data_IF_375507115621
#
_entry.id   IF_375507115621
#
_cell.length_a   1.000
_cell.length_b   1.000
_cell.length_c   1.000
_cell.angle_alpha   90.00
_cell.angle_beta   90.00
_cell.angle_gamma   90.00
#
_symmetry.space_group_name_H-M   'P 1'
#
loop_
_entity.id
_entity.type
_entity.pdbx_description
1 polymer ?
#
# COMPACT_ATOMS: atom_id res chain seq x y z
N UNK A 1 27.24 -34.36 -56.75
CA UNK A 1 27.36 -33.21 -55.52
C UNK A 1 25.65 -32.74 -55.03
N UNK A 2 26.02 -33.53 -53.32
CA UNK A 2 25.31 -33.37 -52.29
C UNK A 2 25.71 -32.29 -51.41
N UNK A 3 24.74 -31.46 -51.53
CA UNK A 3 25.16 -30.16 -50.84
C UNK A 3 24.04 -30.30 -49.09
N UNK A 4 24.64 -31.02 -48.23
CA UNK A 4 24.26 -30.87 -46.81
C UNK A 4 23.63 -29.71 -46.51
N UNK A 5 22.74 -29.15 -46.06
CA UNK A 5 22.28 -28.39 -45.22
C UNK A 5 22.20 -28.24 -44.14
N UNK A 6 23.27 -27.64 -43.16
CA UNK A 6 23.08 -28.08 -41.60
C UNK A 6 22.06 -27.25 -41.10
N UNK A 7 20.87 -27.18 -40.52
CA UNK A 7 19.52 -26.84 -39.70
C UNK A 7 20.52 -26.38 -38.53
N UNK A 8 21.01 -25.19 -38.49
CA UNK A 8 21.27 -24.82 -36.88
C UNK A 8 20.11 -24.02 -36.17
N UNK A 9 19.57 -24.75 -35.06
CA UNK A 9 18.41 -24.58 -34.70
C UNK A 9 19.13 -23.39 -33.08
N UNK A 10 18.97 -22.16 -33.30
CA UNK A 10 19.05 -21.46 -32.37
C UNK A 10 18.19 -21.31 -31.11
N UNK A 11 18.43 -22.27 -29.97
CA UNK A 11 17.53 -22.54 -29.01
C UNK A 11 18.06 -21.21 -27.75
N UNK A 12 16.81 -19.91 -27.76
CA UNK A 12 16.84 -18.97 -27.02
C UNK A 12 16.75 -19.39 -25.69
N UNK A 13 17.22 -19.15 -24.66
CA UNK A 13 17.21 -19.47 -23.83
C UNK A 13 16.26 -18.06 -23.26
N UNK A 14 15.19 -18.45 -22.88
CA UNK A 14 14.76 -17.44 -22.21
C UNK A 14 14.85 -17.39 -20.50
N UNK A 15 16.08 -16.22 -20.11
CA UNK A 15 16.19 -16.17 -18.63
C UNK A 15 14.84 -15.86 -18.18
N UNK A 16 14.14 -16.70 -17.37
CA UNK A 16 13.50 -16.09 -16.53
C UNK A 16 14.08 -15.90 -15.08
N UNK A 17 13.58 -14.57 -14.63
CA UNK A 17 14.38 -13.70 -14.17
C UNK A 17 13.24 -13.90 -12.85
N UNK A 18 14.20 -14.69 -12.18
CA UNK A 18 13.14 -15.56 -10.73
C UNK A 18 13.33 -14.32 -9.74
N UNK A 19 12.04 -13.96 -9.54
CA UNK A 19 12.28 -13.05 -8.30
C UNK A 19 12.70 -13.61 -6.93
N UNK A 20 14.03 -13.15 -6.44
CA UNK A 20 14.80 -13.49 -5.64
C UNK A 20 13.85 -13.73 -3.89
N UNK A 21 13.63 -14.79 -2.67
CA UNK A 21 12.29 -14.46 -1.98
C UNK A 21 12.58 -13.24 -1.48
N UNK A 22 11.55 -12.75 -0.80
CA UNK A 22 11.55 -11.57 -0.25
C UNK A 22 12.20 -11.54 1.46
N UNK A 23 13.29 -10.46 1.37
CA UNK A 23 13.72 -10.59 2.43
C UNK A 23 13.25 -10.38 3.86
N UNK A 24 12.86 -10.90 4.86
CA UNK A 24 11.66 -10.63 5.48
C UNK A 24 12.90 -10.19 7.14
N UNK A 25 12.55 -9.38 7.90
CA UNK A 25 13.00 -9.11 9.32
C UNK A 25 12.21 -8.85 10.39
N UNK A 26 12.41 -7.73 11.01
CA UNK A 26 11.14 -7.88 12.41
C UNK A 26 11.96 -6.02 12.66
N UNK A 27 11.08 -5.79 13.49
CA UNK A 27 11.22 -3.94 13.78
C UNK A 27 10.45 -4.39 15.31
N UNK A 28 10.95 -4.13 16.53
CA UNK A 28 10.14 -3.67 17.62
C UNK A 28 9.80 -2.16 17.59
N UNK A 29 8.29 -2.12 18.27
CA UNK A 29 8.41 -0.13 18.40
C UNK A 29 8.16 -0.56 19.68
N UNK A 30 9.56 1.15 20.17
CA UNK A 30 10.50 1.41 21.60
C UNK A 30 9.22 1.85 22.68
N UNK A 31 7.77 2.49 21.82
CA UNK A 31 6.55 3.13 22.69
C UNK A 31 5.74 1.74 23.17
N UNK A 32 5.31 0.43 23.08
CA UNK A 32 4.59 -0.36 23.39
C UNK A 32 5.48 -1.77 23.71
N UNK A 33 6.64 -2.03 22.78
CA UNK A 33 6.88 -2.91 23.06
C UNK A 33 6.29 -4.14 22.05
N UNK A 34 5.66 -3.56 20.94
CA UNK A 34 5.31 -4.50 19.89
C UNK A 34 6.13 -4.67 18.95
N UNK A 35 6.28 -6.14 18.51
CA UNK A 35 7.31 -6.53 17.43
C UNK A 35 6.24 -6.76 16.44
N UNK A 36 6.79 -5.97 14.96
CA UNK A 36 6.24 -5.94 13.61
C UNK A 36 7.49 -6.92 12.74
N UNK A 37 6.68 -7.70 11.99
CA UNK A 37 7.27 -7.99 10.92
C UNK A 37 7.66 -7.24 9.83
N UNK A 38 8.89 -7.39 8.99
CA UNK A 38 9.49 -6.22 7.98
C UNK A 38 9.88 -7.40 6.77
N UNK A 39 9.25 -6.63 5.75
CA UNK A 39 10.31 -6.84 4.46
C UNK A 39 11.49 -6.14 3.89
N UNK A 40 12.10 -6.30 2.82
CA UNK A 40 12.81 -5.07 2.17
C UNK A 40 12.15 -5.22 1.02
N UNK A 41 11.82 -4.68 -0.01
CA UNK A 41 11.78 -4.76 -1.51
C UNK A 41 12.58 -3.37 -2.00
N UNK A 42 12.73 -4.34 -2.95
CA UNK A 42 14.01 -2.86 -3.37
C UNK A 42 15.04 -2.52 -2.48
N UNK A 43 15.44 -1.00 -2.70
CA UNK A 43 16.17 -0.40 -1.16
C UNK A 43 15.03 0.05 0.27
N UNK A 44 14.18 -0.30 0.20
CA UNK A 44 12.79 0.58 1.05
C UNK A 44 12.95 -0.96 1.80
N UNK A 45 12.31 -1.07 3.34
CA UNK A 45 11.85 -1.43 4.24
C UNK A 45 10.89 -1.45 4.90
N UNK A 46 9.78 -2.17 5.08
CA UNK A 46 8.53 -1.54 5.22
C UNK A 46 7.71 -2.46 6.13
N UNK A 47 6.84 -2.58 6.80
CA UNK A 47 6.07 -3.11 7.87
C UNK A 47 5.50 -4.15 6.90
N UNK A 48 5.56 -5.13 7.32
CA UNK A 48 4.96 -6.24 6.85
C UNK A 48 3.51 -6.68 7.43
N UNK A 49 2.89 -5.82 8.43
CA UNK A 49 2.00 -6.24 9.34
C UNK A 49 1.57 -4.52 9.30
N UNK A 50 0.18 -4.19 10.37
CA UNK A 50 -0.50 -3.49 9.69
C UNK A 50 -0.28 -2.74 11.44
N UNK A 51 0.14 -1.87 11.86
CA UNK A 51 0.34 -1.34 12.37
C UNK A 51 -0.73 -1.39 13.94
N UNK A 52 -0.28 -1.73 14.93
CA UNK A 52 -1.34 -1.65 16.23
C UNK A 52 -0.86 -0.99 17.29
N UNK A 53 -0.47 0.32 17.65
CA UNK A 53 0.15 1.54 18.67
C UNK A 53 -1.12 1.89 18.87
N UNK A 54 -1.62 1.27 20.02
CA UNK A 54 -2.77 2.19 20.63
C UNK A 54 -3.58 3.09 20.84
N UNK A 55 -2.25 4.49 20.47
CA UNK A 55 -2.50 6.11 20.61
C UNK A 55 -3.63 5.88 19.67
N UNK A 56 -4.63 6.43 19.50
CA UNK A 56 -5.52 7.30 18.25
C UNK A 56 -6.09 6.35 17.61
N UNK A 57 -5.36 5.20 17.25
CA UNK A 57 -6.04 3.68 16.82
C UNK A 57 -7.11 3.13 17.69
N UNK A 58 -7.82 2.36 16.55
CA UNK A 58 -9.42 2.07 17.18
C UNK A 58 -9.54 0.43 16.18
N UNK A 59 -9.94 -0.47 16.69
CA UNK A 59 -10.08 -1.77 16.60
C UNK A 59 -11.79 -1.39 15.77
N UNK A 60 -11.16 -2.44 14.77
CA UNK A 60 -12.42 -2.99 14.06
C UNK A 60 -13.79 -3.19 14.68
N UNK A 61 -14.96 -2.68 14.51
CA UNK A 61 -16.15 -3.24 15.27
C UNK A 61 -15.89 -2.32 16.86
N UNK A 62 -14.84 -2.15 17.54
CA UNK A 62 -14.53 -1.90 18.67
C UNK A 62 -13.82 -2.83 19.31
N UNK A 63 -13.70 -4.08 18.66
CA UNK A 63 -12.99 -5.85 19.45
C UNK A 63 -11.94 -5.72 19.60
N UNK A 64 -11.01 -5.91 20.46
CA UNK A 64 -10.23 -5.86 20.53
C UNK A 64 -9.50 -7.55 20.02
N UNK A 65 -9.95 -8.36 19.60
CA UNK A 65 -9.56 -8.91 18.39
C UNK A 65 -9.54 -8.75 17.20
N UNK A 66 -9.86 -8.22 16.82
CA UNK A 66 -9.66 -7.41 15.72
C UNK A 66 -8.77 -6.35 15.43
N UNK A 67 -8.13 -5.80 16.32
CA UNK A 67 -6.84 -5.40 16.77
C UNK A 67 -5.74 -5.99 16.45
N UNK A 68 -6.03 -7.43 16.86
CA UNK A 68 -4.81 -8.25 16.97
C UNK A 68 -4.32 -8.92 16.06
N UNK A 69 -5.46 -9.04 15.11
CA UNK A 69 -5.66 -9.58 13.80
C UNK A 69 -5.43 -8.75 12.39
N UNK A 70 -5.67 -7.67 12.46
CA UNK A 70 -5.84 -6.57 11.14
C UNK A 70 -5.06 -5.52 11.77
N UNK A 71 -4.30 -5.07 13.15
CA UNK A 71 -3.77 -3.89 13.57
C UNK A 71 -5.19 -3.32 13.72
N UNK A 72 -4.95 -1.56 13.53
CA UNK A 72 -6.04 -0.65 14.20
C UNK A 72 -5.91 0.30 12.76
N UNK A 73 -7.24 1.22 13.27
CA UNK A 73 -7.35 2.15 12.18
C UNK A 73 -7.18 3.18 12.28
N UNK A 74 -6.61 3.74 12.13
CA UNK A 74 -6.25 4.95 12.54
C UNK A 74 -6.69 6.06 11.94
N UNK A 75 -7.56 7.52 12.77
CA UNK A 75 -7.69 8.79 11.83
C UNK A 75 -6.79 9.87 11.28
N UNK A 76 -7.21 10.93 10.56
CA UNK A 76 -6.18 11.92 9.85
C UNK A 76 -5.34 12.37 11.26
N UNK A 77 -5.87 12.57 12.24
CA UNK A 77 -5.31 13.79 13.45
C UNK A 77 -4.29 12.65 13.66
N UNK A 78 -4.09 11.65 13.88
CA UNK A 78 -3.16 10.72 14.64
C UNK A 78 -2.33 10.25 13.72
N UNK A 79 -1.89 10.46 12.47
CA UNK A 79 -0.92 10.25 11.51
C UNK A 79 0.21 11.40 11.11
N UNK A 80 0.24 12.16 11.91
CA UNK A 80 1.52 13.01 12.17
C UNK A 80 2.95 12.18 13.23
N UNK A 81 2.20 11.61 13.75
CA UNK A 81 2.92 10.81 15.00
C UNK A 81 2.79 9.10 15.08
N UNK A 82 1.83 8.61 14.51
CA UNK A 82 1.70 7.31 13.86
C UNK A 82 2.70 6.63 14.11
N UNK A 83 4.17 6.67 13.23
CA UNK A 83 4.55 6.03 13.07
C UNK A 83 6.03 5.67 14.24
N UNK A 84 6.47 5.11 14.75
CA UNK A 84 7.48 5.23 15.29
C UNK A 84 8.99 5.95 15.49
N UNK A 85 9.82 6.23 15.81
CA UNK A 85 11.03 7.09 15.58
C UNK A 85 12.24 6.51 14.34
N UNK A 86 12.39 6.85 13.71
CA UNK A 86 13.37 5.87 12.94
C UNK A 86 12.30 5.57 11.68
N UNK A 87 10.99 5.71 11.70
CA UNK A 87 9.98 4.93 10.66
C UNK A 87 9.03 5.75 10.55
N UNK A 88 8.25 6.52 9.23
CA UNK A 88 7.16 7.51 8.57
C UNK A 88 6.31 6.64 8.06
N UNK A 89 4.95 7.62 7.66
CA UNK A 89 4.12 7.30 7.14
C UNK A 89 4.29 7.34 5.77
N UNK A 90 4.57 6.38 4.85
CA UNK A 90 4.74 6.32 3.38
C UNK A 90 4.12 7.72 2.70
N UNK A 91 4.52 7.91 1.73
CA UNK A 91 3.74 9.01 0.58
C UNK A 91 3.79 8.26 -0.42
N UNK A 92 2.75 8.41 -1.91
CA UNK A 92 2.08 7.64 -2.71
C UNK A 92 3.33 7.60 -3.45
N UNK A 93 4.40 8.13 -4.04
CA UNK A 93 5.72 7.99 -4.69
C UNK A 93 6.75 7.00 -3.99
N UNK A 94 6.39 6.83 -2.61
CA UNK A 94 7.35 5.44 -1.61
C UNK A 94 6.32 3.88 -2.91
N UNK A 95 5.01 4.15 -2.17
CA UNK A 95 4.42 3.28 -2.98
C UNK A 95 4.57 2.68 -4.24
N UNK A 96 5.12 3.93 -5.34
CA UNK A 96 5.33 3.48 -6.35
C UNK A 96 6.59 3.40 -6.41
N UNK A 97 7.36 3.27 -6.07
CA UNK A 97 8.84 2.95 -6.02
C UNK A 97 8.88 1.34 -5.62
N UNK A 98 8.16 1.32 -4.65
CA UNK A 98 7.74 -0.40 -4.06
C UNK A 98 7.39 -0.90 -5.26
N UNK A 99 6.26 -0.53 -6.41
CA UNK A 99 5.78 -1.11 -6.97
C UNK A 99 6.45 -1.38 -8.20
N UNK A 100 7.27 0.08 -8.63
CA UNK A 100 8.87 -0.57 -9.96
C UNK A 100 9.41 -1.44 -9.65
N UNK A 101 10.33 -1.74 -8.33
CA UNK A 101 10.83 -3.05 -7.99
C UNK A 101 10.30 -4.53 -8.04
N UNK A 102 8.78 -4.62 -8.14
CA UNK A 102 8.49 -5.32 -8.85
C UNK A 102 7.83 -5.40 -10.14
N UNK A 103 8.45 -4.55 -11.09
CA UNK A 103 8.55 -4.77 -12.90
C UNK A 103 6.52 -4.45 -12.84
N UNK A 104 6.13 -3.56 -11.96
CA UNK A 104 4.60 -3.87 -12.39
C UNK A 104 4.47 -2.39 -13.22
N UNK A 105 3.69 -2.68 -14.24
CA UNK A 105 2.85 -1.44 -15.26
C UNK A 105 1.54 -0.69 -14.66
N UNK A 106 2.01 0.69 -14.61
CA UNK A 106 1.20 1.78 -14.41
C UNK A 106 0.07 1.94 -15.31
N UNK A 107 -1.23 1.87 -15.18
CA UNK A 107 -2.02 1.79 -15.92
C UNK A 107 -3.36 3.13 -15.38
N UNK A 108 -3.78 4.01 -16.01
CA UNK A 108 -4.48 5.19 -15.42
C UNK A 108 -6.28 4.29 -15.72
N UNK A 109 -6.88 4.74 -14.79
CA UNK A 109 -8.34 4.14 -15.40
C UNK A 109 -9.21 6.23 -14.59
N UNK A 110 -10.09 6.33 -15.36
CA UNK A 110 -10.78 7.30 -15.45
C UNK A 110 -11.86 6.87 -14.63
N UNK A 111 -12.12 7.16 -13.65
CA UNK A 111 -13.19 6.61 -12.63
C UNK A 111 -13.89 7.63 -12.09
N UNK A 112 -14.80 8.42 -12.30
CA UNK A 112 -14.97 9.82 -11.27
C UNK A 112 -16.37 10.01 -12.47
N UNK A 113 -17.04 10.82 -11.91
CA UNK A 113 -17.94 12.13 -12.25
C UNK A 113 -17.17 13.77 -12.70
N UNK A 114 -16.15 13.40 -12.45
CA UNK A 114 -15.33 14.89 -12.43
C UNK A 114 -14.26 15.03 -13.81
N UNK A 115 -13.59 15.62 -14.16
CA UNK A 115 -12.47 15.49 -15.63
C UNK A 115 -11.10 15.76 -14.67
N UNK A 116 -11.15 15.34 -13.58
CA UNK A 116 -9.50 15.11 -12.95
C UNK A 116 -9.78 13.97 -12.05
N UNK A 117 -10.96 12.68 -11.66
CA UNK A 117 -10.43 12.12 -10.99
C UNK A 117 -9.91 10.78 -11.96
N UNK A 118 -8.91 11.05 -12.05
CA UNK A 118 -7.53 9.86 -12.57
C UNK A 118 -7.00 9.32 -11.42
N UNK A 119 -7.52 8.13 -11.12
CA UNK A 119 -6.81 6.85 -10.44
C UNK A 119 -5.62 6.12 -10.76
N UNK A 120 -4.37 6.24 -10.30
CA UNK A 120 -3.60 5.55 -10.76
C UNK A 120 -3.78 3.79 -10.00
N UNK A 121 -4.12 2.86 -11.50
CA UNK A 121 -4.08 1.54 -10.84
C UNK A 121 -2.34 0.85 -11.33
N UNK A 122 -1.98 0.10 -10.69
CA UNK A 122 -1.15 -1.23 -11.01
C UNK A 122 -1.46 -2.29 -11.16
N UNK A 123 -1.63 -2.85 -12.38
CA UNK A 123 -1.83 -4.06 -13.41
C UNK A 123 -0.93 -5.25 -12.20
N UNK A 124 -1.86 -6.33 -11.65
CA UNK A 124 -1.44 -6.75 -10.96
C UNK A 124 -0.70 -6.99 -9.30
N UNK A 125 -0.73 -5.73 -9.20
CA UNK A 125 0.10 -4.80 -7.64
C UNK A 125 -0.43 -5.73 -6.49
N UNK A 126 -2.24 -5.84 -7.16
CA UNK A 126 -2.79 -6.55 -5.36
C UNK A 126 -2.53 -8.16 -5.46
N UNK A 127 -2.29 -8.85 -6.30
CA UNK A 127 -1.96 -10.15 -6.30
C UNK A 127 -0.57 -10.29 -5.29
N UNK A 128 0.39 -9.61 -5.84
CA UNK A 128 1.65 -9.27 -5.62
C UNK A 128 1.91 -9.16 -4.06
N UNK A 129 0.87 -7.82 -3.85
CA UNK A 129 0.79 -7.51 -2.05
C UNK A 129 0.31 -7.99 -1.46
N UNK A 130 -1.22 -8.94 -1.48
CA UNK A 130 -2.29 -9.30 -0.69
C UNK A 130 -1.56 -10.48 -0.09
N UNK A 131 -1.95 -10.85 1.10
CA UNK A 131 -1.54 -11.67 1.81
C UNK A 131 -2.72 -13.40 0.88
N UNK A 132 -1.92 -14.19 1.18
CA UNK A 132 -2.25 -15.73 0.78
C UNK A 132 -3.65 -16.26 1.68
N UNK A 133 -3.73 -15.36 2.68
CA UNK A 133 -5.44 -16.03 3.29
C UNK A 133 -5.76 -14.75 3.69
N UNK A 134 -7.45 -14.69 4.05
CA UNK A 134 -8.25 -14.21 4.84
C UNK A 134 -9.01 -12.92 3.81
N UNK A 135 -8.47 -12.82 2.36
CA UNK A 135 -9.27 -12.47 2.18
C UNK A 135 -10.93 -13.22 1.49
N UNK A 136 -11.83 -12.41 1.40
CA UNK A 136 -13.00 -13.10 1.10
C UNK A 136 -13.30 -13.49 -0.72
N UNK A 137 -14.12 -14.52 -0.85
CA UNK A 137 -14.42 -15.21 -1.86
C UNK A 137 -13.17 -15.62 -3.30
N UNK A 138 -11.91 -16.12 -1.90
CA UNK A 138 -11.03 -16.04 -3.15
C UNK A 138 -10.17 -15.11 -3.34
N UNK A 139 -9.99 -14.10 -2.87
CA UNK A 139 -9.67 -12.70 -3.37
C UNK A 139 -7.84 -12.53 -2.77
N UNK A 140 -7.45 -13.87 -2.49
CA UNK A 140 -6.14 -13.74 -1.66
C UNK A 140 -5.02 -13.49 -2.96
N UNK A 141 -4.03 -13.20 -2.29
CA UNK A 141 -2.83 -12.66 -3.55
C UNK A 141 -1.68 -13.79 -3.09
N UNK A 142 -0.85 -13.35 -4.13
CA UNK A 142 0.63 -14.55 -3.72
C UNK A 142 1.69 -14.28 -3.07
N UNK A 143 1.45 -13.39 -2.44
CA UNK A 143 2.23 -12.23 -1.64
C UNK A 143 4.02 -12.60 -1.64
N UNK A 144 3.46 -12.12 -3.55
CA UNK A 144 5.50 -12.75 -3.66
C UNK A 144 6.58 -11.42 -3.47
N UNK A 145 5.46 -10.28 -2.86
CA UNK A 145 6.50 -9.18 -2.74
C UNK A 145 6.77 -9.41 -0.92
N UNK A 146 6.19 -10.23 -0.16
CA UNK A 146 6.32 -10.18 0.95
C UNK A 146 5.65 -8.99 1.43
N UNK A 147 4.71 -8.41 1.28
CA UNK A 147 4.23 -7.27 1.79
C UNK A 147 2.95 -7.62 2.70
N UNK A 148 2.41 -8.41 2.57
CA UNK A 148 1.26 -9.05 2.95
C UNK A 148 0.20 -8.56 3.46
N UNK A 149 -0.56 -7.55 2.58
CA UNK A 149 -1.89 -6.83 2.54
C UNK A 149 -2.93 -7.72 3.18
N UNK A 150 -3.06 -7.15 4.46
CA UNK A 150 -4.79 -8.39 4.82
C UNK A 150 -5.58 -7.76 4.65
N UNK A 151 -7.10 -7.81 4.71
CA UNK A 151 -8.26 -7.21 4.52
C UNK A 151 -9.28 -6.43 5.71
N UNK A 152 -8.51 -5.07 5.90
CA UNK A 152 -8.72 -5.04 7.26
C UNK A 152 -10.03 -4.00 7.58
N UNK A 153 -10.70 -3.77 6.51
CA UNK A 153 -11.46 -2.37 6.22
C UNK A 153 -11.24 -1.26 6.27
N UNK A 154 -12.37 -0.49 6.78
CA UNK A 154 -12.32 0.94 7.21
C UNK A 154 -13.21 1.32 7.99
N UNK A 155 -13.19 2.33 8.52
CA UNK A 155 -14.28 2.86 9.47
C UNK A 155 -14.26 4.31 8.75
N UNK A 156 -15.71 4.57 8.81
CA UNK A 156 -16.71 6.39 8.45
C UNK A 156 -17.21 6.61 9.62
N UNK A 157 -16.94 8.27 9.49
CA UNK A 157 -18.23 9.16 10.60
C UNK A 157 -19.33 9.20 9.73
N UNK A 158 -20.53 8.96 10.35
CA UNK A 158 -21.65 9.25 9.73
C UNK A 158 -21.62 10.63 9.84
N UNK A 159 -23.22 11.05 9.50
CA UNK A 159 -23.77 12.64 9.72
C UNK A 159 -23.79 13.28 11.29
N UNK A 160 -23.76 12.16 12.04
CA UNK A 160 -24.19 12.28 13.65
C UNK A 160 -22.89 11.84 14.26
N UNK A 161 -21.63 11.55 14.24
CA UNK A 161 -20.42 11.02 14.23
C UNK A 161 -20.43 9.63 14.88
N UNK A 162 -21.07 9.41 14.62
CA UNK A 162 -21.18 7.21 14.34
C UNK A 162 -20.18 6.58 13.64
N UNK A 163 -19.44 5.83 14.30
CA UNK A 163 -18.32 5.03 13.98
C UNK A 163 -19.45 3.97 13.16
N UNK A 164 -19.28 3.91 11.86
CA UNK A 164 -19.46 2.84 10.61
C UNK A 164 -18.06 2.27 10.65
N UNK A 165 -17.87 1.12 10.20
CA UNK A 165 -16.89 -0.05 9.71
C UNK A 165 -17.39 -1.09 8.72
N UNK A 166 -16.49 -0.35 7.73
CA UNK A 166 -17.11 -1.40 6.05
C UNK A 166 -15.76 -2.07 6.05
N UNK A 167 -16.01 -3.15 4.75
CA UNK A 167 -15.18 -3.82 4.04
C UNK A 167 -14.27 -4.74 4.39
N UNK A 168 -14.45 -4.98 5.62
CA UNK A 168 -13.72 -6.37 6.42
C UNK A 168 -13.70 -7.71 5.40
N UNK A 169 -12.58 -7.59 5.26
CA UNK A 169 -12.14 -8.98 4.66
C UNK A 169 -12.34 -8.87 2.98
N UNK A 170 -12.81 -7.63 2.30
CA UNK A 170 -13.69 -7.32 1.45
C UNK A 170 -11.99 -6.13 0.86
N UNK A 171 -11.75 -4.91 1.59
CA UNK A 171 -11.13 -4.30 1.62
C UNK A 171 -9.67 -4.12 2.35
N UNK A 172 -8.45 -3.78 1.67
CA UNK A 172 -7.30 -2.83 2.52
C UNK A 172 -6.69 -1.75 1.94
N UNK A 173 -6.93 -0.86 2.99
CA UNK A 173 -7.36 0.52 2.67
C UNK A 173 -5.49 0.79 3.42
N UNK A 174 -4.92 1.70 2.83
CA UNK A 174 -3.35 1.70 3.60
C UNK A 174 -3.22 3.62 3.52
N UNK A 175 -2.71 4.69 4.60
CA UNK A 175 -2.52 5.74 4.56
C UNK A 175 -1.42 6.07 4.12
N UNK A 176 -2.01 6.71 3.13
CA UNK A 176 -0.37 7.74 2.81
C UNK A 176 -0.49 9.12 3.57
N UNK A 177 1.07 9.74 3.22
CA UNK A 177 0.97 10.93 3.98
C UNK A 177 0.76 12.35 2.93
N UNK A 178 0.16 11.82 1.69
CA UNK A 178 -0.31 12.63 0.68
C UNK A 178 -1.44 13.64 0.80
N UNK A 179 -1.99 14.74 0.80
CA UNK A 179 -2.57 15.81 0.99
C UNK A 179 -2.73 16.44 -0.34
N UNK A 180 -4.12 16.24 -0.77
CA UNK A 180 -4.41 16.96 -2.25
C UNK A 180 -5.33 18.02 -1.42
N UNK A 181 -4.92 19.45 -1.77
CA UNK A 181 -4.90 20.77 -1.96
C UNK A 181 -6.43 20.76 -2.78
N UNK A 182 -7.60 20.50 -2.94
CA UNK A 182 -8.62 21.29 -4.41
C UNK A 182 -8.70 22.62 -4.26
N UNK A 183 -8.13 23.55 -5.14
CA UNK A 183 -8.14 24.88 -4.89
C UNK A 183 -9.62 24.82 -5.92
N UNK A 184 -10.92 25.22 -5.15
CA UNK A 184 -12.08 25.78 -5.87
C UNK A 184 -12.38 26.14 -4.49
N UNK A 185 -12.63 27.58 -4.86
CA UNK A 185 -13.51 28.52 -3.94
C UNK A 185 -13.94 28.23 -2.78
N UNK A 186 -13.29 29.33 -1.92
CA UNK A 186 -13.45 29.39 -0.74
C UNK A 186 -13.16 28.68 0.65
N UNK A 187 -13.61 27.70 0.28
CA UNK A 187 -13.96 26.63 1.10
C UNK A 187 -13.01 24.97 0.77
N UNK A 188 -11.85 24.95 0.99
CA UNK A 188 -11.19 23.59 0.14
C UNK A 188 -11.43 22.55 0.83
N UNK A 189 -11.92 21.14 0.67
CA UNK A 189 -11.79 19.92 1.60
C UNK A 189 -11.09 19.47 1.19
N UNK A 190 -9.84 19.52 2.07
CA UNK A 190 -8.82 18.57 2.08
C UNK A 190 -8.98 17.23 1.58
N UNK A 191 -8.37 16.33 0.64
CA UNK A 191 -8.66 15.49 -0.19
C UNK A 191 -7.20 14.48 0.81
N UNK A 192 -7.65 13.47 1.46
CA UNK A 192 -7.11 12.68 1.79
C UNK A 192 -6.47 11.50 0.63
N UNK A 193 -5.72 10.65 0.37
CA UNK A 193 -5.50 9.80 0.03
C UNK A 193 -4.85 8.11 0.50
N UNK A 194 -5.27 6.92 -0.05
CA UNK A 194 -5.32 5.75 0.23
C UNK A 194 -4.37 4.94 -0.38
N UNK A 195 -3.79 4.09 -0.83
CA UNK A 195 -3.68 2.95 -1.34
C UNK A 195 -4.24 1.91 -0.99
N UNK A 196 -4.81 1.39 -2.06
CA UNK A 196 -5.54 -0.05 -1.32
C UNK A 196 -6.05 -1.11 -2.31
N UNK A 197 -6.32 -2.52 -1.88
CA UNK A 197 -7.01 -3.56 -2.98
C UNK A 197 -7.81 -3.57 -2.60
N UNK A 198 -8.41 -4.49 -3.40
CA UNK A 198 -9.98 -5.37 -3.13
C UNK A 198 -9.83 -6.58 -3.41
N UNK A 199 -10.61 -7.52 -2.70
CA UNK A 199 -11.27 -9.02 -2.85
C UNK A 199 -10.93 -9.11 -4.32
N UNK A 200 -11.56 -8.53 -5.38
CA UNK A 200 -12.15 -8.77 -6.30
C UNK A 200 -11.69 -8.35 -7.68
N UNK A 201 -9.99 -7.49 -7.51
CA UNK A 201 -9.03 -7.53 -8.30
C UNK A 201 -7.65 -7.93 -8.28
N UNK A 202 -7.08 -8.43 -8.69
CA UNK A 202 -5.64 -8.42 -8.96
C UNK A 202 -5.06 -7.10 -8.72
N UNK A 203 -5.58 -6.10 -9.15
CA UNK A 203 -5.01 -4.90 -9.17
C UNK A 203 -4.89 -3.88 -7.59
N UNK A 204 -4.09 -3.04 -7.29
CA UNK A 204 -3.74 -2.29 -6.61
C UNK A 204 -3.99 -0.85 -6.88
N UNK A 205 -4.13 0.12 -6.64
CA UNK A 205 -3.97 1.64 -6.64
C UNK A 205 -4.60 2.59 -5.64
N UNK A 206 -4.17 4.16 -6.35
CA UNK A 206 -4.40 5.06 -4.94
C UNK A 206 -5.41 5.62 -5.01
N UNK A 207 -6.51 5.93 -3.95
CA UNK A 207 -7.88 6.48 -3.63
C UNK A 207 -7.81 7.59 -3.06
N UNK A 208 -8.41 8.96 -3.73
CA UNK A 208 -8.84 10.35 -2.87
C UNK A 208 -10.03 10.19 -2.63
N UNK A 209 -10.24 10.31 -1.37
CA UNK A 209 -11.46 10.60 -0.72
C UNK A 209 -11.43 11.83 0.24
N UNK A 210 -12.68 12.75 0.00
CA UNK A 210 -13.02 13.63 1.27
C UNK A 210 -12.81 13.51 2.82
N UNK A 211 -12.03 14.01 3.54
CA UNK A 211 -11.05 13.80 4.68
C UNK A 211 -12.69 13.89 5.95
N UNK A 212 -13.52 13.01 5.65
CA UNK A 212 -14.77 13.30 6.42
C UNK A 212 -14.64 12.54 7.56
N UNK A 213 -13.33 12.38 8.49
CA UNK A 213 -12.95 11.41 9.82
C UNK A 213 -13.15 10.16 9.79
N UNK A 214 -12.64 9.65 8.43
CA UNK A 214 -12.62 8.19 8.14
C UNK A 214 -11.28 7.48 8.82
N UNK A 215 -10.97 5.92 9.50
CA UNK A 215 -9.79 5.45 9.75
C UNK A 215 -9.72 4.60 8.48
N UNK A 216 -8.33 4.44 8.47
CA UNK A 216 -7.78 3.40 7.61
C UNK A 216 -6.40 2.37 8.63
N UNK A 217 -5.94 1.68 7.59
CA UNK A 217 -5.27 0.96 8.46
C UNK A 217 -3.18 2.03 7.71
N UNK A 218 -2.65 1.53 8.63
CA UNK A 218 -0.82 2.20 8.80
C UNK A 218 -0.22 1.20 8.49
N UNK A 219 0.46 0.91 7.29
CA UNK A 219 2.04 0.78 7.18
C UNK A 219 3.41 1.42 7.21
N UNK A 220 4.32 1.61 8.30
CA UNK A 220 5.11 2.44 8.20
C UNK A 220 6.29 1.84 7.30
N UNK A 221 7.32 2.96 7.00
CA UNK A 221 8.20 2.83 6.18
C UNK A 221 9.28 3.18 7.12
N UNK A 222 10.81 2.55 6.91
CA UNK A 222 11.91 2.91 7.27
C UNK A 222 12.55 4.00 7.06
N UNK A 223 13.20 4.91 7.79
CA UNK A 223 13.99 6.05 7.55
C UNK A 223 15.26 5.66 7.14
N UNK A 224 15.44 5.65 5.82
CA UNK A 224 16.74 5.23 5.05
C UNK A 224 17.61 6.13 4.26
N UNK A 225 18.89 6.68 4.57
CA UNK A 225 19.39 7.35 3.55
C UNK A 225 19.33 6.93 1.77
N UNK A 226 19.09 6.23 1.24
CA UNK A 226 19.35 5.78 0.37
C UNK A 226 17.79 5.98 -0.46
N UNK A 227 17.01 5.22 0.38
CA UNK A 227 15.37 5.45 -0.33
C UNK A 227 14.82 7.67 -0.49
N UNK A 228 15.80 8.04 0.78
CA UNK A 228 15.47 9.26 0.48
C UNK A 228 16.21 9.66 -0.53
N UNK A 229 17.50 9.30 -0.88
CA UNK A 229 17.82 10.03 -2.18
C UNK A 229 17.42 10.05 -3.10
N UNK A 230 17.02 8.55 -3.16
CA UNK A 230 16.12 8.39 -4.97
C UNK A 230 14.91 8.61 -4.76
N UNK A 231 14.57 9.03 -3.70
CA UNK A 231 12.99 9.52 -3.35
C UNK A 231 12.91 11.06 -4.55
N UNK A 232 14.28 11.93 -3.47
CA UNK A 232 14.28 13.28 -3.92
C UNK A 232 14.61 13.54 -5.28
N UNK A 233 15.22 12.54 -5.55
CA UNK A 233 15.78 12.52 -7.16
C UNK A 233 14.51 12.63 -8.45
N UNK A 234 13.74 11.30 -7.64
CA UNK A 234 12.48 11.69 -8.26
C UNK A 234 11.21 12.41 -8.52
N UNK A 235 11.30 13.27 -7.03
CA UNK A 235 10.80 14.23 -7.26
C UNK A 235 11.13 15.87 -8.05
N UNK A 236 12.89 15.35 -8.12
CA UNK A 236 13.26 16.90 -9.21
C UNK A 236 12.70 16.35 -10.50
N UNK A 237 12.65 15.08 -10.78
CA UNK A 237 12.17 14.57 -12.43
C UNK A 237 11.02 15.36 -13.03
N UNK A 238 9.87 14.79 -11.38
CA UNK A 238 8.53 15.38 -11.62
C UNK A 238 8.56 16.72 -11.42
N UNK A 239 9.24 17.55 -11.78
CA UNK A 239 8.74 18.93 -11.75
C UNK A 239 9.61 19.93 -12.40
N UNK A 240 10.65 18.97 -13.68
CA UNK A 240 10.49 19.43 -15.13
C UNK A 240 9.74 19.66 -15.94
#
# INVERSE_FOLDING_TARGET
MNSKMALVALVSTLAVASLAAPQMGTMTDPRDGQTYKTVKIGDQVWMAENLNYETYGMCYDNNPQNCTKYGRLYSKHSLSQVCPNGWHLPDSLEFIILLNELDLRTFKLGVGSGKNDTLDFFENAGNYLKSTTGWNSNGNGSNLAGFSAIPGGNMQLNRILNRLFHSLGARAFFWTSDYIYVQETHKTPLLGMTFSMTWGSTDAGFFKFRNDGGGYSVRCIKDDKKGKEKLDSLRKDMTK
#
